data_IF_816607924016
#
_entry.id   IF_816607924016
#
_cell.length_a   1.000
_cell.length_b   1.000
_cell.length_c   1.000
_cell.angle_alpha   90.00
_cell.angle_beta   90.00
_cell.angle_gamma   90.00
#
_symmetry.space_group_name_H-M   'P 1'
#
loop_
_entity.id
_entity.type
_entity.pdbx_description
1 polymer ?
#
# COMPACT_ATOMS: atom_id res chain seq x y z
N UNK A 1 -11.10 47.35 -16.82
CA UNK A 1 -10.05 46.56 -16.44
C UNK A 1 -9.78 46.17 -15.07
N UNK A 2 -10.65 47.25 -14.47
CA UNK A 2 -10.83 46.64 -12.57
C UNK A 2 -12.18 45.80 -12.68
N UNK A 3 -13.06 46.20 -13.25
CA UNK A 3 -14.32 45.29 -13.08
C UNK A 3 -14.20 43.58 -13.70
N UNK A 4 -13.12 43.45 -14.69
CA UNK A 4 -13.17 42.14 -15.51
C UNK A 4 -11.89 41.50 -14.33
N UNK A 5 -11.02 41.73 -13.79
CA UNK A 5 -10.20 41.46 -13.19
C UNK A 5 -10.92 41.11 -11.76
N UNK A 6 -11.94 42.35 -11.37
CA UNK A 6 -12.45 41.67 -10.03
C UNK A 6 -13.36 40.08 -10.61
N UNK A 7 -14.25 40.14 -11.68
CA UNK A 7 -15.82 39.11 -12.34
C UNK A 7 -14.49 37.74 -12.20
N UNK A 8 -13.02 37.85 -12.31
CA UNK A 8 -12.05 36.64 -12.87
C UNK A 8 -12.05 36.52 -11.68
N UNK A 9 -11.50 36.90 -10.37
CA UNK A 9 -11.06 36.98 -9.04
C UNK A 9 -12.67 35.70 -8.32
N UNK A 10 -13.82 36.39 -8.48
CA UNK A 10 -15.07 36.22 -8.03
C UNK A 10 -15.43 34.99 -8.21
N UNK A 11 -14.67 34.00 -9.49
CA UNK A 11 -15.14 33.18 -10.70
C UNK A 11 -14.13 32.64 -10.23
N UNK A 12 -12.65 32.56 -9.54
CA UNK A 12 -11.80 31.60 -9.45
C UNK A 12 -12.16 31.16 -7.92
N UNK A 13 -12.60 32.31 -7.36
CA UNK A 13 -12.74 31.98 -5.81
C UNK A 13 -14.27 31.41 -5.82
N UNK A 14 -15.31 31.16 -6.56
CA UNK A 14 -16.45 30.26 -6.99
C UNK A 14 -16.03 28.79 -7.59
N UNK A 15 -15.09 28.86 -8.09
CA UNK A 15 -14.56 27.81 -8.89
C UNK A 15 -14.32 27.12 -7.58
N UNK A 16 -13.07 27.15 -6.87
CA UNK A 16 -12.44 26.60 -5.25
C UNK A 16 -13.02 26.73 -4.46
N UNK A 17 -14.00 27.16 -4.27
CA UNK A 17 -15.57 27.11 -3.47
C UNK A 17 -16.72 25.84 -3.55
N UNK A 18 -16.78 25.17 -5.25
CA UNK A 18 -17.50 24.29 -5.36
C UNK A 18 -16.82 22.88 -5.63
N UNK A 19 -15.34 22.77 -6.22
CA UNK A 19 -14.25 22.26 -5.72
C UNK A 19 -14.88 21.47 -4.25
N UNK A 20 -14.28 22.28 -3.25
CA UNK A 20 -14.16 22.55 -1.86
C UNK A 20 -15.63 21.84 -1.63
N UNK A 21 -16.78 22.35 -2.09
CA UNK A 21 -18.04 21.92 -1.63
C UNK A 21 -19.07 20.19 -1.76
N UNK A 22 -18.57 19.49 -2.82
CA UNK A 22 -18.76 18.38 -3.37
C UNK A 22 -17.90 17.30 -2.85
N UNK A 23 -17.17 17.42 -2.29
CA UNK A 23 -15.75 16.16 -1.71
C UNK A 23 -15.27 16.54 0.24
N UNK A 24 -15.55 17.41 0.42
CA UNK A 24 -14.76 18.05 1.34
C UNK A 24 -15.15 18.50 2.57
N UNK A 25 -16.82 19.14 2.56
CA UNK A 25 -17.62 19.53 3.71
C UNK A 25 -17.52 18.32 4.78
N UNK A 26 -17.81 17.54 4.97
CA UNK A 26 -18.40 16.61 5.99
C UNK A 26 -17.40 16.22 6.90
N UNK A 27 -16.00 16.10 6.81
CA UNK A 27 -14.75 16.17 7.62
C UNK A 27 -14.67 17.33 8.66
N UNK A 28 -14.76 18.71 7.63
CA UNK A 28 -14.43 19.55 7.93
C UNK A 28 -15.73 20.19 9.33
N UNK A 29 -17.23 20.03 8.41
CA UNK A 29 -18.09 20.35 9.78
C UNK A 29 -18.60 19.30 10.44
N UNK A 30 -17.77 18.08 10.52
CA UNK A 30 -17.52 17.23 11.61
C UNK A 30 -16.37 17.85 12.51
N UNK A 31 -15.30 17.93 12.16
CA UNK A 31 -14.62 19.03 13.30
C UNK A 31 -15.38 19.91 13.66
N UNK A 32 -15.52 20.95 12.72
CA UNK A 32 -16.31 22.29 13.62
C UNK A 32 -17.03 21.91 15.00
N UNK A 33 -18.18 20.56 14.45
CA UNK A 33 -19.03 20.07 15.34
C UNK A 33 -18.05 20.00 16.93
N UNK A 34 -17.47 19.02 16.85
CA UNK A 34 -16.61 18.64 17.78
C UNK A 34 -15.56 19.78 18.51
N UNK A 35 -15.02 20.85 17.69
CA UNK A 35 -14.41 21.55 18.02
C UNK A 35 -15.46 22.61 18.93
N UNK A 36 -16.28 23.10 19.01
CA UNK A 36 -17.43 23.45 19.26
C UNK A 36 -17.52 22.84 20.57
N UNK A 37 -17.40 21.24 21.14
CA UNK A 37 -17.55 20.44 22.33
C UNK A 37 -16.91 20.76 23.27
N UNK A 38 -15.14 21.42 22.58
CA UNK A 38 -14.14 21.65 23.77
C UNK A 38 -14.81 22.91 24.83
N UNK A 39 -13.96 23.09 26.08
CA UNK A 39 -13.71 23.78 27.15
C UNK A 39 -13.47 25.22 26.58
N UNK A 40 -12.82 25.04 25.65
CA UNK A 40 -12.14 26.80 24.64
C UNK A 40 -13.29 26.97 23.58
N UNK A 41 -13.43 26.07 22.81
CA UNK A 41 -14.59 25.85 21.58
C UNK A 41 -13.61 26.41 20.50
N UNK A 42 -12.67 26.39 20.25
CA UNK A 42 -11.75 26.83 18.92
C UNK A 42 -12.35 27.15 17.92
N UNK A 43 -12.31 28.36 16.97
CA UNK A 43 -12.15 28.23 15.76
C UNK A 43 -11.78 27.24 15.20
N UNK A 44 -11.98 26.63 14.14
CA UNK A 44 -10.65 25.66 12.93
C UNK A 44 -9.66 26.50 12.70
N UNK A 45 -9.69 27.60 12.65
CA UNK A 45 -8.10 28.95 12.52
C UNK A 45 -7.26 28.86 13.06
N UNK A 46 -7.84 28.32 15.26
CA UNK A 46 -7.25 28.41 16.30
C UNK A 46 -6.54 26.53 16.52
N UNK A 47 -7.40 26.28 15.93
CA UNK A 47 -6.83 24.87 16.33
C UNK A 47 -5.54 24.01 16.48
N UNK A 48 -5.11 23.38 17.75
CA UNK A 48 -3.71 22.95 17.91
C UNK A 48 -3.94 21.25 17.16
N UNK A 49 -2.30 21.32 17.50
CA UNK A 49 -2.21 19.97 17.66
C UNK A 49 -2.74 19.07 18.29
N UNK A 50 -3.04 19.61 19.59
CA UNK A 50 -3.56 18.79 20.42
C UNK A 50 -5.15 18.25 20.51
N UNK A 51 -5.97 19.40 19.48
CA UNK A 51 -7.29 19.45 19.24
C UNK A 51 -7.68 18.23 18.01
N UNK A 52 -6.83 18.32 17.49
CA UNK A 52 -6.84 16.77 16.23
C UNK A 52 -6.66 15.76 16.76
N UNK A 53 -5.60 15.83 18.28
CA UNK A 53 -5.41 14.42 18.39
C UNK A 53 -6.89 13.98 19.46
N UNK A 54 -7.45 14.52 20.20
CA UNK A 54 -8.54 14.58 20.58
C UNK A 54 -9.64 14.38 19.73
N UNK A 55 -9.69 14.94 18.88
CA UNK A 55 -10.62 14.46 17.53
C UNK A 55 -10.48 13.39 16.82
N UNK A 56 -9.21 12.75 16.27
CA UNK A 56 -9.29 11.69 16.07
C UNK A 56 -9.86 10.20 17.26
N UNK A 57 -9.41 10.72 18.24
CA UNK A 57 -9.82 9.82 19.30
C UNK A 57 -11.37 9.56 19.53
N UNK A 58 -12.17 11.05 19.36
CA UNK A 58 -13.01 11.24 19.02
C UNK A 58 -13.94 10.07 18.34
N UNK A 59 -13.28 9.98 16.84
CA UNK A 59 -13.44 9.47 15.95
C UNK A 59 -13.33 7.60 16.20
N UNK A 60 -12.56 7.69 16.83
CA UNK A 60 -12.12 5.91 17.11
C UNK A 60 -13.52 5.24 17.76
N UNK A 61 -14.37 6.08 18.53
CA UNK A 61 -15.36 4.86 19.18
C UNK A 61 -16.53 4.35 17.71
N UNK A 62 -16.52 5.01 16.89
CA UNK A 62 -17.03 4.59 15.83
C UNK A 62 -16.32 3.54 14.76
N UNK A 63 -15.43 2.88 14.98
CA UNK A 63 -14.51 2.07 14.71
C UNK A 63 -15.11 0.67 14.08
N UNK A 64 -14.63 0.01 13.43
CA UNK A 64 -15.05 -1.32 12.96
C UNK A 64 -14.04 -2.18 13.28
N UNK A 65 -12.81 -2.18 13.53
CA UNK A 65 -11.30 -2.38 13.55
C UNK A 65 -11.52 -3.10 14.83
N UNK A 66 -11.92 -4.35 15.67
CA UNK A 66 -11.42 -4.86 16.38
C UNK A 66 -9.87 -5.25 17.17
N UNK A 67 -9.67 -4.68 17.84
CA UNK A 67 -7.87 -4.08 18.20
C UNK A 67 -7.56 -4.75 19.42
N UNK A 68 -6.88 -6.58 19.37
CA UNK A 68 -6.93 -7.36 20.28
C UNK A 68 -6.34 -7.49 21.61
N UNK A 69 -6.25 -6.95 22.49
CA UNK A 69 -5.04 -7.08 23.85
C UNK A 69 -4.16 -8.29 23.37
N UNK A 70 -3.24 -8.47 24.31
CA UNK A 70 -1.94 -9.34 23.59
C UNK A 70 -2.64 -11.07 24.18
N UNK A 71 -3.13 -10.72 25.53
CA UNK A 71 -3.91 -12.24 26.08
C UNK A 71 -5.44 -12.52 25.54
N UNK A 72 -5.77 -11.99 24.57
CA UNK A 72 -7.02 -12.21 23.80
C UNK A 72 -7.13 -13.29 23.39
N UNK A 73 -8.02 -14.70 23.40
CA UNK A 73 -8.20 -15.93 22.79
C UNK A 73 -8.05 -15.79 21.88
N UNK A 74 -8.76 -14.20 21.00
CA UNK A 74 -8.77 -14.34 19.35
C UNK A 74 -8.09 -13.01 18.82
N UNK A 75 -6.81 -13.03 19.44
CA UNK A 75 -5.54 -12.30 18.60
C UNK A 75 -5.34 -13.12 17.30
N UNK A 76 -5.65 -12.26 16.20
CA UNK A 76 -5.10 -12.42 14.70
C UNK A 76 -6.42 -12.75 14.84
N UNK A 77 -7.48 -12.94 14.93
CA UNK A 77 -8.65 -13.19 14.30
C UNK A 77 -9.22 -12.54 13.48
N UNK A 78 -10.23 -12.77 12.57
CA UNK A 78 -10.91 -11.33 11.64
C UNK A 78 -11.87 -10.91 11.63
N UNK A 79 -12.90 -10.09 11.55
CA UNK A 79 -14.25 -9.97 11.95
C UNK A 79 -14.48 -9.32 13.07
N UNK A 80 -16.10 -9.46 13.69
CA UNK A 80 -16.26 -9.30 14.71
C UNK A 80 -16.16 -10.36 15.67
N UNK A 81 -15.51 -10.49 16.41
CA UNK A 81 -15.64 -11.64 17.58
C UNK A 81 -16.13 -10.98 19.41
N UNK A 82 -16.18 -12.19 19.53
CA UNK A 82 -17.36 -12.00 21.36
C UNK A 82 -15.83 -12.03 22.12
N UNK A 83 -15.48 -10.70 22.38
CA UNK A 83 -14.95 -10.05 23.38
C UNK A 83 -14.80 -8.47 23.70
N UNK A 84 -13.75 -8.62 25.22
CA UNK A 84 -13.58 -6.81 25.43
C UNK A 84 -13.21 -5.96 24.85
N UNK A 85 -12.53 -6.76 23.32
CA UNK A 85 -11.31 -5.75 23.07
C UNK A 85 -11.75 -4.82 22.10
N UNK A 86 -11.36 -3.20 22.50
CA UNK A 86 -11.50 -2.38 22.06
C UNK A 86 -12.19 -2.13 20.64
N UNK A 87 -12.94 -1.27 19.58
CA UNK A 87 -13.36 -1.07 18.48
C UNK A 87 -12.64 -0.09 18.50
N UNK A 88 -11.68 0.88 17.38
CA UNK A 88 -10.84 1.33 16.23
C UNK A 88 -11.41 1.94 15.12
N UNK A 89 -10.90 2.64 14.50
CA UNK A 89 -10.59 3.29 13.49
C UNK A 89 -9.65 2.62 12.51
N UNK A 90 -9.83 2.09 11.21
CA UNK A 90 -8.49 1.15 10.51
C UNK A 90 -7.12 2.52 10.58
N UNK A 91 -6.26 2.24 10.76
CA UNK A 91 -5.23 2.90 10.81
C UNK A 91 -5.36 4.04 9.50
N UNK A 92 -5.76 3.70 8.18
CA UNK A 92 -5.50 4.40 7.18
C UNK A 92 -6.67 4.90 6.84
N UNK A 93 -7.63 4.97 7.37
CA UNK A 93 -8.90 5.92 7.76
C UNK A 93 -8.58 6.95 8.71
N UNK A 94 -7.87 6.97 9.53
CA UNK A 94 -7.01 8.25 10.36
C UNK A 94 -6.23 8.60 9.42
N UNK A 95 -5.67 8.09 9.11
CA UNK A 95 -4.66 8.99 8.23
C UNK A 95 -5.30 9.54 7.21
N UNK A 96 -6.39 9.33 6.44
CA UNK A 96 -7.51 9.78 5.56
C UNK A 96 -7.90 11.48 6.01
N UNK A 97 -8.51 11.10 7.61
CA UNK A 97 -8.90 12.30 8.40
C UNK A 97 -7.84 13.47 8.35
N UNK A 98 -6.43 12.97 8.88
CA UNK A 98 -5.85 14.21 9.01
C UNK A 98 -5.03 14.59 7.57
N UNK A 99 -5.12 13.38 6.24
CA UNK A 99 -4.70 14.55 4.95
C UNK A 99 -5.89 15.31 4.58
N UNK A 100 -7.40 14.80 5.02
CA UNK A 100 -7.94 16.41 4.68
C UNK A 100 -7.91 17.45 5.89
N UNK A 101 -7.63 17.17 7.04
CA UNK A 101 -7.69 18.27 7.79
C UNK A 101 -6.50 19.33 7.02
N UNK A 102 -5.15 18.47 6.99
CA UNK A 102 -4.59 19.62 6.43
C UNK A 102 -4.42 20.13 5.32
N UNK A 103 -5.89 19.61 4.24
CA UNK A 103 -6.02 20.55 2.99
C UNK A 103 -7.56 21.42 3.35
N UNK A 104 -7.86 20.94 4.67
CA UNK A 104 -8.49 22.41 5.54
C UNK A 104 -7.72 23.06 5.77
N UNK A 105 -6.72 23.36 6.44
CA UNK A 105 -5.46 24.14 7.05
C UNK A 105 -4.94 25.14 5.94
N UNK A 106 -4.89 24.34 4.67
CA UNK A 106 -3.98 24.51 3.76
C UNK A 106 -5.15 25.75 3.46
N UNK A 107 -6.33 25.48 2.76
CA UNK A 107 -7.39 26.05 1.87
C UNK A 107 -7.72 27.37 2.72
N UNK A 108 -7.78 27.75 4.34
CA UNK A 108 -7.94 28.68 5.04
C UNK A 108 -6.70 29.68 5.39
N UNK A 109 -5.49 28.99 4.41
CA UNK A 109 -3.79 29.87 4.43
C UNK A 109 -3.42 29.38 6.04
N UNK A 110 -3.60 28.72 6.20
CA UNK A 110 -2.46 28.35 7.46
C UNK A 110 -1.07 27.11 6.49
N UNK A 111 -1.07 27.16 5.38
CA UNK A 111 0.06 26.67 4.61
C UNK A 111 -0.02 25.19 5.06
N UNK A 112 1.47 24.53 4.54
CA UNK A 112 1.66 23.29 4.55
C UNK A 112 2.63 22.95 5.56
N UNK A 113 2.89 23.69 6.40
CA UNK A 113 4.21 23.49 7.60
C UNK A 113 3.31 23.93 8.76
N UNK A 114 3.71 23.20 9.94
CA UNK A 114 3.69 23.66 11.29
C UNK A 114 5.05 24.29 11.71
N UNK A 115 4.67 25.48 12.70
CA UNK A 115 5.85 26.03 13.59
C UNK A 115 5.54 26.00 15.18
N UNK A 116 6.34 24.92 15.72
CA UNK A 116 6.22 24.79 16.96
C UNK A 116 6.30 25.63 17.53
N UNK A 117 7.50 27.15 17.66
CA UNK A 117 7.60 28.00 19.00
C UNK A 117 6.54 28.77 18.72
N UNK A 118 5.74 28.95 17.83
CA UNK A 118 5.13 30.12 17.83
C UNK A 118 3.49 29.77 18.01
N UNK A 119 3.56 28.16 18.12
CA UNK A 119 2.09 27.59 17.94
C UNK A 119 1.20 28.07 16.47
N UNK A 120 2.14 28.24 15.42
CA UNK A 120 1.36 28.74 14.05
C UNK A 120 1.32 28.04 13.02
N UNK A 121 0.83 28.02 11.97
CA UNK A 121 0.80 27.24 10.38
C UNK A 121 -0.24 26.17 10.57
N UNK A 122 -0.28 25.15 10.02
CA UNK A 122 -1.01 23.95 9.75
C UNK A 122 -0.91 22.72 11.14
N UNK A 123 -1.79 22.99 12.21
CA UNK A 123 -1.46 21.71 12.72
C UNK A 123 -2.02 20.51 12.65
N UNK A 124 -2.21 19.94 11.56
CA UNK A 124 -2.69 18.55 10.86
C UNK A 124 -0.96 18.20 10.25
N UNK A 125 -0.27 19.22 10.12
CA UNK A 125 1.08 18.82 9.95
C UNK A 125 2.81 18.83 11.09
N UNK A 126 2.24 18.96 12.43
CA UNK A 126 2.66 19.24 13.10
C UNK A 126 3.32 17.18 13.35
N UNK A 127 4.53 17.70 13.81
CA UNK A 127 5.28 16.13 14.01
C UNK A 127 4.82 15.16 15.30
N UNK A 128 3.95 16.00 16.04
CA UNK A 128 3.00 14.87 16.71
C UNK A 128 1.89 14.44 16.88
N UNK A 129 0.85 14.86 15.34
CA UNK A 129 0.28 14.48 14.74
C UNK A 129 0.99 13.25 13.96
N UNK A 130 1.81 13.34 13.25
CA UNK A 130 2.27 12.44 12.98
C UNK A 130 3.24 11.26 13.40
N UNK A 131 3.53 11.44 15.01
CA UNK A 131 4.20 10.50 15.86
C UNK A 131 2.31 9.71 16.34
N UNK A 132 1.55 10.30 16.48
CA UNK A 132 0.29 9.99 16.95
C UNK A 132 -0.35 8.66 15.46
N UNK A 133 -0.23 9.02 14.39
CA UNK A 133 -0.57 8.21 13.67
C UNK A 133 0.46 7.25 13.59
N UNK A 134 1.31 6.91 13.55
CA UNK A 134 2.33 5.95 14.35
C UNK A 134 1.98 5.24 15.09
N UNK A 135 1.70 5.72 16.11
CA UNK A 135 1.51 5.04 17.45
C UNK A 135 0.12 3.72 17.26
N UNK A 136 -0.56 4.69 16.47
CA UNK A 136 -2.27 3.95 15.64
C UNK A 136 -1.95 2.55 15.05
N UNK A 137 -0.50 2.91 14.39
CA UNK A 137 0.00 2.14 13.06
C UNK A 137 0.30 0.46 14.04
N UNK A 138 1.14 0.63 15.04
CA UNK A 138 1.99 0.48 16.06
C UNK A 138 1.04 -0.99 16.91
N UNK A 139 -0.15 0.01 17.43
CA UNK A 139 -1.16 -0.75 18.58
C UNK A 139 -1.87 -1.85 17.75
N UNK A 140 -2.48 -0.77 15.96
CA UNK A 140 -2.89 -2.10 15.44
C UNK A 140 -2.28 -3.60 14.95
N UNK A 141 -0.86 -3.06 14.52
CA UNK A 141 -0.11 -4.39 13.94
C UNK A 141 0.53 -5.11 14.95
N UNK A 142 0.48 -4.57 16.62
CA UNK A 142 1.23 -5.68 17.93
C UNK A 142 -0.43 -6.57 17.66
N UNK A 143 -1.51 -6.18 17.34
CA UNK A 143 -3.13 -6.59 17.47
C UNK A 143 -3.31 -7.46 16.53
N UNK A 144 -2.32 -7.64 15.48
CA UNK A 144 -2.18 -8.39 14.45
C UNK A 144 -3.57 -8.27 13.66
N UNK A 145 -3.78 -6.85 13.13
CA UNK A 145 -4.55 -6.42 12.50
C UNK A 145 -4.01 -6.04 11.11
N UNK A 146 -4.06 -7.19 9.97
CA UNK A 146 -3.88 -6.71 9.15
C UNK A 146 -4.60 -5.73 7.89
N UNK A 147 -3.91 -5.01 6.90
CA UNK A 147 -4.40 -4.27 5.99
C UNK A 147 -5.20 -4.79 5.02
N UNK A 148 -6.29 -4.49 4.80
CA UNK A 148 -7.19 -5.29 3.68
C UNK A 148 -6.55 -5.57 2.63
N UNK A 149 -5.89 -4.36 2.11
CA UNK A 149 -4.84 -4.23 0.81
C UNK A 149 -3.78 -3.83 0.67
N UNK A 150 -2.60 -4.58 0.01
CA UNK A 150 -1.38 -4.81 0.07
C UNK A 150 -1.13 -3.05 -1.00
N UNK A 151 0.21 -2.34 -0.43
CA UNK A 151 0.00 -1.42 -1.55
C UNK A 151 0.39 -1.26 -2.66
N UNK A 152 -0.43 -1.57 -4.21
CA UNK A 152 -0.14 -1.76 -5.68
C UNK A 152 0.98 -2.14 -6.01
N UNK A 153 2.06 -2.18 -6.27
CA UNK A 153 2.63 -2.33 -7.27
C UNK A 153 2.53 -1.62 -8.27
N UNK A 154 2.76 -0.09 -8.64
CA UNK A 154 2.76 0.17 -10.05
C UNK A 154 3.44 -0.09 -11.35
N UNK A 155 3.08 -0.44 -12.03
CA UNK A 155 3.66 -0.82 -13.32
C UNK A 155 5.54 0.66 -13.75
N UNK A 156 4.84 1.56 -13.37
CA UNK A 156 6.15 2.47 -13.54
C UNK A 156 7.37 1.98 -12.30
N UNK A 157 6.92 1.94 -11.32
CA UNK A 157 7.94 0.84 -9.83
C UNK A 157 8.06 -0.47 -10.29
N UNK A 158 7.43 -1.54 -11.26
CA UNK A 158 7.90 -2.64 -11.91
C UNK A 158 9.17 -2.14 -12.54
N UNK A 159 8.87 -1.22 -13.23
CA UNK A 159 10.08 -1.00 -14.51
C UNK A 159 11.79 -0.41 -14.14
N UNK A 160 10.71 0.51 -12.93
CA UNK A 160 12.35 0.53 -12.23
C UNK A 160 13.31 -0.25 -11.80
N UNK A 161 12.30 -0.98 -10.90
CA UNK A 161 12.70 -2.38 -10.30
C UNK A 161 13.79 -2.73 -11.54
N UNK A 162 13.02 -3.35 -12.33
CA UNK A 162 13.87 -4.14 -13.58
C UNK A 162 14.75 -3.72 -14.03
N UNK A 163 14.73 -2.60 -14.39
CA UNK A 163 16.07 -1.84 -14.92
C UNK A 163 17.06 -1.60 -13.82
N UNK A 164 16.82 -1.65 -12.73
CA UNK A 164 17.83 -1.72 -11.37
C UNK A 164 18.37 -2.91 -10.87
N UNK A 165 17.78 -3.62 -10.90
CA UNK A 165 18.02 -5.51 -11.13
C UNK A 165 18.66 -5.75 -12.33
N UNK A 166 18.52 -5.36 -13.45
CA UNK A 166 19.22 -5.71 -14.91
C UNK A 166 20.24 -4.91 -14.50
N UNK A 167 21.09 -3.89 -14.74
CA UNK A 167 21.94 -3.22 -14.34
C UNK A 167 22.50 -3.75 -13.00
N UNK A 168 22.50 -4.43 -12.11
CA UNK A 168 23.44 -4.92 -11.46
C UNK A 168 23.53 -6.91 -11.95
N UNK A 169 22.62 -7.20 -12.52
CA UNK A 169 23.30 -7.97 -13.26
C UNK A 169 24.47 -8.14 -14.72
N UNK A 170 24.28 -6.92 -15.19
CA UNK A 170 25.10 -6.68 -15.92
C UNK A 170 26.25 -5.96 -15.70
N UNK A 171 26.57 -5.93 -13.97
CA UNK A 171 27.78 -5.99 -13.77
C UNK A 171 28.68 -7.10 -13.49
N UNK A 172 29.64 -6.56 -13.98
CA UNK A 172 30.66 -7.95 -14.71
C UNK A 172 31.83 -8.81 -12.84
N UNK A 173 31.45 -7.63 -11.70
CA UNK A 173 32.07 -8.18 -10.64
C UNK A 173 31.09 -8.34 -9.69
N UNK A 174 29.67 -8.68 -10.07
CA UNK A 174 28.88 -9.84 -9.52
C UNK A 174 28.90 -10.97 -8.94
N UNK A 175 28.81 -11.15 -7.52
CA UNK A 175 28.72 -12.94 -6.93
C UNK A 175 28.12 -13.74 -7.86
N UNK A 176 28.35 -14.83 -7.69
CA UNK A 176 27.39 -16.18 -7.87
C UNK A 176 25.91 -15.93 -7.54
N UNK A 177 26.14 -15.33 -6.17
CA UNK A 177 24.81 -15.84 -5.08
C UNK A 177 24.44 -14.70 -5.27
N UNK A 178 24.44 -13.50 -5.42
CA UNK A 178 23.71 -12.09 -5.79
C UNK A 178 22.98 -12.43 -7.19
N UNK A 179 23.95 -12.64 -8.04
CA UNK A 179 23.23 -13.15 -9.43
C UNK A 179 21.75 -13.98 -9.73
N UNK A 180 22.18 -14.95 -8.68
CA UNK A 180 20.74 -15.98 -8.67
C UNK A 180 19.62 -15.03 -7.90
N UNK A 181 20.30 -14.48 -6.38
CA UNK A 181 19.17 -13.44 -6.13
C UNK A 181 18.32 -12.47 -6.69
N UNK A 182 19.16 -11.54 -7.62
CA UNK A 182 18.61 -10.81 -8.38
C UNK A 182 17.54 -11.45 -9.70
N UNK A 183 18.37 -12.23 -10.35
CA UNK A 183 17.38 -13.06 -11.19
C UNK A 183 16.09 -13.42 -10.35
N UNK A 184 16.54 -13.91 -9.40
CA UNK A 184 14.93 -14.80 -8.80
C UNK A 184 14.41 -13.58 -8.63
N UNK A 185 14.42 -12.41 -7.76
CA UNK A 185 13.45 -11.43 -7.59
C UNK A 185 12.96 -10.88 -8.57
N UNK A 186 13.99 -10.27 -9.63
CA UNK A 186 13.41 -10.32 -10.56
C UNK A 186 12.23 -10.56 -11.80
N UNK A 187 12.52 -12.08 -11.72
CA UNK A 187 11.26 -13.13 -12.06
C UNK A 187 10.33 -12.73 -11.54
N UNK A 188 10.17 -12.86 -10.01
CA UNK A 188 9.34 -12.83 -8.52
C UNK A 188 8.32 -12.01 -8.95
N UNK A 189 9.46 -10.24 -8.88
CA UNK A 189 8.72 -9.02 -9.51
C UNK A 189 7.65 -9.59 -10.29
N UNK A 190 7.97 -9.64 -11.23
CA UNK A 190 7.05 -9.52 -12.30
C UNK A 190 6.17 -10.76 -12.54
N UNK A 191 6.15 -12.15 -12.38
CA UNK A 191 4.90 -12.65 -11.52
C UNK A 191 4.19 -12.31 -10.61
N UNK A 192 4.56 -11.97 -9.79
CA UNK A 192 3.76 -11.07 -8.81
C UNK A 192 2.47 -10.16 -9.62
N UNK A 193 3.32 -8.62 -10.33
CA UNK A 193 2.59 -8.06 -11.19
C UNK A 193 1.77 -8.95 -11.58
N UNK A 194 2.04 -9.66 -12.72
CA UNK A 194 1.02 -9.70 -13.85
C UNK A 194 0.05 -10.94 -13.56
N UNK A 195 0.06 -12.41 -12.32
CA UNK A 195 -0.08 -12.97 -11.70
C UNK A 195 -0.95 -12.44 -10.94
N UNK A 196 -1.36 -11.27 -10.12
CA UNK A 196 -2.19 -10.34 -9.41
C UNK A 196 -3.25 -11.33 -8.12
N UNK A 197 -1.93 -12.87 -7.70
CA UNK A 197 -2.26 -13.83 -6.93
C UNK A 197 -1.16 -12.62 -5.34
N UNK A 198 -1.38 -13.37 -4.15
CA UNK A 198 -0.54 -12.69 -2.78
C UNK A 198 0.79 -13.27 -3.28
N UNK A 199 1.66 -12.65 -2.72
CA UNK A 199 3.19 -12.51 -2.38
C UNK A 199 3.58 -14.11 -1.96
N UNK A 200 3.14 -14.61 -0.87
CA UNK A 200 2.55 -15.48 0.05
C UNK A 200 2.55 -16.66 -0.39
N UNK A 201 1.40 -16.21 -1.39
CA UNK A 201 0.92 -18.08 -2.21
C UNK A 201 2.12 -18.42 -3.57
N UNK A 202 2.10 -17.39 -4.16
CA UNK A 202 3.20 -17.19 -4.84
C UNK A 202 4.60 -18.02 -4.26
N UNK A 203 5.19 -17.76 -3.59
CA UNK A 203 6.47 -18.19 -2.77
C UNK A 203 6.30 -19.73 -2.93
N UNK A 204 5.26 -19.96 -2.51
CA UNK A 204 4.59 -21.68 -2.55
C UNK A 204 4.83 -22.62 -3.52
N UNK A 205 5.29 -21.77 -5.19
CA UNK A 205 4.76 -22.65 -6.26
C UNK A 205 6.32 -23.27 -6.33
N UNK A 206 6.09 -24.94 -6.60
CA UNK A 206 6.69 -25.60 -6.80
C UNK A 206 7.34 -25.53 -8.28
N UNK A 207 8.47 -25.92 -8.48
CA UNK A 207 8.87 -26.08 -10.49
C UNK A 207 7.80 -26.93 -11.23
N UNK A 208 7.55 -28.13 -10.83
CA UNK A 208 6.63 -28.80 -11.21
C UNK A 208 5.09 -28.54 -11.49
N UNK A 209 4.88 -27.46 -10.68
CA UNK A 209 3.50 -26.59 -10.64
C UNK A 209 3.56 -25.38 -12.09
N UNK A 210 5.03 -25.16 -12.65
CA UNK A 210 5.11 -23.88 -13.86
C UNK A 210 5.50 -25.37 -15.07
N UNK A 211 4.01 -24.70 -15.80
CA UNK A 211 4.16 -25.42 -17.22
C UNK A 211 4.60 -24.45 -18.75
N UNK A 212 5.37 -24.71 -19.87
CA UNK A 212 5.01 -23.70 -20.66
C UNK A 212 4.04 -24.08 -21.61
N UNK A 213 3.16 -23.17 -21.84
CA UNK A 213 2.04 -22.85 -22.79
C UNK A 213 2.89 -23.73 -24.08
N UNK A 214 1.82 -24.38 -25.17
CA UNK A 214 1.94 -24.71 -26.35
C UNK A 214 2.83 -23.34 -27.21
N UNK A 215 3.73 -23.52 -28.07
CA UNK A 215 3.83 -22.56 -29.43
C UNK A 215 5.10 -21.42 -28.21
N UNK A 216 5.46 -21.85 -27.55
CA UNK A 216 5.90 -20.37 -26.39
C UNK A 216 5.23 -19.25 -25.95
N UNK A 217 3.75 -19.16 -26.17
CA UNK A 217 2.74 -18.35 -26.00
C UNK A 217 3.03 -18.00 -24.46
N UNK A 218 3.62 -18.78 -23.48
CA UNK A 218 3.67 -18.00 -21.93
C UNK A 218 4.24 -19.26 -21.33
N UNK A 219 3.39 -18.80 -20.06
CA UNK A 219 3.64 -20.06 -18.70
C UNK A 219 2.73 -20.16 -17.99
N UNK A 220 1.90 -21.06 -17.57
CA UNK A 220 0.50 -21.53 -16.76
C UNK A 220 1.31 -22.02 -15.43
N UNK A 221 1.08 -21.44 -14.69
CA UNK A 221 1.30 -21.82 -13.11
C UNK A 221 0.06 -22.26 -12.71
N UNK A 222 0.32 -23.06 -11.68
CA UNK A 222 -1.04 -23.81 -10.66
C UNK A 222 -0.42 -24.14 -9.82
N UNK A 223 -0.53 -23.47 -8.66
CA UNK A 223 -0.25 -23.45 -7.10
C UNK A 223 -1.28 -24.17 -6.41
N UNK A 224 -1.04 -24.91 -5.55
CA UNK A 224 -1.71 -25.48 -5.13
C UNK A 224 -1.99 -25.16 -3.17
N UNK A 225 -1.49 -24.36 -3.09
CA UNK A 225 -1.15 -23.84 -1.81
C UNK A 225 -0.99 -22.63 -1.23
N UNK A 226 -1.91 -22.36 -0.40
CA UNK A 226 -2.10 -21.33 0.37
C UNK A 226 -2.27 -21.53 1.63
N UNK A 227 -2.35 -19.92 2.22
CA UNK A 227 -2.57 -19.99 3.97
C UNK A 227 -3.94 -20.68 4.24
N UNK A 228 -4.60 -20.83 3.33
CA UNK A 228 -5.95 -21.13 3.45
C UNK A 228 -6.19 -22.29 3.05
N UNK A 229 -6.28 -23.59 3.53
CA UNK A 229 -6.97 -24.96 2.72
C UNK A 229 -8.05 -24.58 2.43
N UNK A 230 -8.26 -24.57 1.20
CA UNK A 230 -9.75 -24.16 0.15
C UNK A 230 -9.96 -25.65 -0.22
N UNK A 231 -11.58 -26.18 1.03
CA UNK A 231 -11.56 -27.74 0.48
C UNK A 231 -12.40 -28.41 -0.24
N UNK A 232 -12.29 -27.55 -1.49
CA UNK A 232 -12.68 -28.03 -2.78
C UNK A 232 -12.03 -28.38 -3.90
N UNK A 233 -10.65 -29.00 -3.45
CA UNK A 233 -9.84 -29.41 -4.67
C UNK A 233 -9.41 -28.24 -5.74
N UNK A 234 -10.05 -26.90 -5.08
CA UNK A 234 -9.30 -25.72 -6.43
C UNK A 234 -7.88 -25.58 -6.75
N UNK A 235 -7.28 -25.70 -6.89
CA UNK A 235 -5.83 -25.17 -7.94
C UNK A 235 -5.67 -24.25 -8.42
N UNK A 236 -5.08 -22.81 -7.67
CA UNK A 236 -5.22 -21.47 -8.27
C UNK A 236 -4.29 -21.52 -9.87
N UNK A 237 -4.99 -21.58 -10.67
CA UNK A 237 -4.36 -21.66 -11.97
C UNK A 237 -4.23 -20.18 -13.02
N UNK A 238 -3.43 -20.02 -13.52
CA UNK A 238 -2.89 -18.53 -13.96
C UNK A 238 -2.16 -18.72 -15.59
N UNK A 239 -2.19 -17.87 -16.40
CA UNK A 239 -1.33 -17.96 -17.38
C UNK A 239 -0.65 -16.75 -17.49
N UNK A 240 0.77 -16.40 -17.40
CA UNK A 240 1.32 -15.21 -17.79
C UNK A 240 1.70 -15.51 -19.45
N UNK A 241 1.45 -14.40 -19.99
CA UNK A 241 1.80 -13.93 -21.03
C UNK A 241 2.86 -13.69 -21.19
N UNK A 242 3.55 -13.41 -22.96
CA UNK A 242 4.74 -12.55 -22.82
C UNK A 242 4.52 -11.25 -22.86
N UNK A 243 4.57 -9.83 -22.68
CA UNK A 243 4.25 -8.64 -23.46
C UNK A 243 5.53 -7.75 -24.21
N UNK A 244 4.52 -6.93 -24.51
CA UNK A 244 5.78 -5.99 -25.62
C UNK A 244 6.78 -4.99 -24.90
N UNK A 245 6.57 -4.90 -23.43
CA UNK A 245 7.50 -3.81 -22.68
C UNK A 245 8.13 -4.90 -22.14
N UNK A 246 9.32 -5.47 -22.78
CA UNK A 246 10.54 -6.75 -22.60
C UNK A 246 11.33 -6.65 -20.97
N UNK A 247 11.35 -5.07 -20.63
CA UNK A 247 11.61 -4.46 -18.94
C UNK A 247 11.00 -4.95 -18.19
N UNK A 248 9.55 -5.18 -18.41
CA UNK A 248 8.57 -6.31 -17.27
C UNK A 248 8.20 -7.46 -17.83
N UNK A 249 8.36 -8.02 -19.25
CA UNK A 249 7.87 -9.26 -18.97
C UNK A 249 8.07 -10.09 -18.62
N UNK A 250 6.88 -10.75 -17.65
CA UNK A 250 7.20 -11.90 -17.09
C UNK A 250 7.93 -13.14 -17.64
N UNK A 251 7.47 -13.58 -19.05
CA UNK A 251 7.74 -14.92 -19.34
C UNK A 251 9.26 -14.43 -19.81
N UNK A 252 10.07 -13.68 -20.01
CA UNK A 252 11.30 -13.07 -20.65
C UNK A 252 12.16 -13.12 -18.83
N UNK A 253 11.78 -12.27 -17.77
CA UNK A 253 11.72 -12.83 -15.96
C UNK A 253 12.39 -14.32 -15.78
N UNK A 254 10.97 -14.89 -16.11
CA UNK A 254 11.44 -16.66 -15.64
C UNK A 254 12.59 -17.42 -16.54
N UNK A 255 12.60 -16.53 -18.05
CA UNK A 255 13.82 -17.42 -18.88
C UNK A 255 14.78 -16.99 -18.00
N UNK A 256 15.18 -15.59 -17.83
CA UNK A 256 16.31 -14.86 -17.55
C UNK A 256 16.70 -15.72 -15.61
N UNK A 257 15.78 -16.29 -15.30
CA UNK A 257 16.04 -16.78 -14.22
C UNK A 257 16.50 -18.20 -14.46
N UNK A 258 15.91 -19.04 -15.25
CA UNK A 258 16.09 -20.16 -15.53
C UNK A 258 17.35 -20.50 -16.29
N UNK A 259 17.93 -19.71 -17.30
CA UNK A 259 19.11 -19.11 -17.84
C UNK A 259 20.35 -19.18 -17.02
N UNK A 260 20.02 -18.20 -15.45
CA UNK A 260 20.52 -17.80 -15.40
C UNK A 260 21.13 -19.23 -13.71
N UNK A 261 20.32 -19.80 -13.64
CA UNK A 261 20.36 -21.11 -12.72
C UNK A 261 20.82 -21.97 -13.40
N UNK A 262 20.82 -22.63 -14.16
CA UNK A 262 21.50 -23.15 -15.54
C UNK A 262 23.16 -22.77 -15.73
N UNK A 263 23.38 -21.53 -15.78
CA UNK A 263 24.88 -20.93 -16.05
C UNK A 263 25.47 -21.09 -14.11
N UNK A 264 24.82 -20.91 -13.26
CA UNK A 264 25.25 -21.26 -12.24
C UNK A 264 25.38 -23.27 -11.82
N UNK A 265 24.77 -23.97 -12.48
CA UNK A 265 24.92 -24.87 -12.31
C UNK A 265 24.09 -25.94 -11.29
N UNK A 266 23.15 -25.05 -11.00
CA UNK A 266 22.05 -25.25 -9.69
C UNK A 266 21.15 -26.44 -9.97
N UNK A 267 20.75 -26.90 -11.71
CA UNK A 267 20.33 -28.22 -11.99
C UNK A 267 21.39 -29.24 -12.16
N UNK A 268 21.91 -29.42 -11.01
CA UNK A 268 22.93 -30.67 -11.56
C UNK A 268 22.51 -32.32 -11.39
N UNK A 269 21.14 -32.51 -10.86
CA UNK A 269 21.00 -34.17 -10.43
C UNK A 269 19.27 -34.30 -11.25
N UNK A 270 18.10 -33.20 -11.64
CA UNK A 270 17.07 -33.65 -12.28
C UNK A 270 16.58 -33.07 -13.23
N UNK A 271 16.00 -34.22 -14.22
CA UNK A 271 15.13 -33.85 -15.52
C UNK A 271 14.52 -31.97 -15.34
N UNK A 272 14.58 -31.28 -15.46
CA UNK A 272 14.39 -29.70 -16.14
C UNK A 272 13.26 -29.92 -16.78
N UNK A 273 11.63 -29.33 -16.75
CA UNK A 273 10.73 -29.74 -17.59
C UNK A 273 11.00 -28.74 -18.66
N UNK A 274 12.39 -27.94 -19.09
CA UNK A 274 12.67 -27.09 -20.10
C UNK A 274 13.87 -27.44 -20.65
N UNK A 275 13.87 -28.83 -20.80
CA UNK A 275 15.51 -29.73 -21.23
C UNK A 275 15.69 -29.20 -22.85
N UNK A 276 14.06 -29.10 -23.55
CA UNK A 276 14.36 -29.54 -24.90
C UNK A 276 13.97 -28.45 -26.04
N UNK A 277 13.64 -27.15 -25.20
CA UNK A 277 13.32 -26.19 -25.89
C UNK A 277 13.65 -24.46 -25.27
N UNK A 278 14.87 -24.77 -25.15
CA UNK A 278 15.56 -23.30 -24.84
C UNK A 278 17.10 -23.25 -25.06
#
# INVERSE_FOLDING_TARGET
MNDINARLSYLDDTQEMLAYSQKRSSVRDDFKRFLKQLPHSPVIGDGTPEDIRKYLVFKDSCGKTQVHVLLCPNMGKTGLQRCLCPRRLASGTVAGIVQHLKSVYEFIGKGRIWFPHDNTGNPACAPEVRLFLKAIKVEQASSHVLPKQSKPLFVRKLRLLSIFIRSRLDDLSISSRDRFIFARDQAFFKIQFFGGDRAGDLTLTKLQEVKQLPGDDGVLLSHSFGKTLRGDGKVNCFALKPCEDHVICPVRGLQLYFSTMKGLGVFSRHRVPFQDHF
#
